data_IF_332468311960
#
_entry.id   IF_332468311960
#
_cell.length_a   1.000
_cell.length_b   1.000
_cell.length_c   1.000
_cell.angle_alpha   90.00
_cell.angle_beta   90.00
_cell.angle_gamma   90.00
#
_symmetry.space_group_name_H-M   'P 1'
#
loop_
_entity.id
_entity.type
_entity.pdbx_description
1 polymer ?
#
# COMPACT_ATOMS: atom_id res chain seq x y z
N UNK A 1 39.87 31.85 36.53
CA UNK A 1 37.96 31.46 35.27
C UNK A 1 38.58 31.17 34.16
N UNK A 2 38.69 29.80 34.66
CA UNK A 2 38.73 28.62 33.19
C UNK A 2 37.16 28.37 32.50
N UNK A 3 37.55 28.97 30.86
CA UNK A 3 36.31 28.01 30.49
C UNK A 3 35.48 27.23 30.52
N UNK A 4 34.26 27.33 31.33
CA UNK A 4 33.19 26.26 31.50
C UNK A 4 32.35 26.15 30.10
N UNK A 5 32.73 25.97 28.70
CA UNK A 5 32.00 25.79 27.73
C UNK A 5 32.09 25.33 26.37
N UNK A 6 32.51 24.05 26.35
CA UNK A 6 32.82 22.96 25.42
C UNK A 6 32.55 21.66 26.01
N UNK A 7 31.64 21.06 25.74
CA UNK A 7 30.83 20.05 25.69
C UNK A 7 29.68 20.32 26.53
N UNK A 8 28.81 20.94 25.73
CA UNK A 8 26.92 20.29 26.23
C UNK A 8 27.18 19.05 24.91
N UNK A 9 27.31 18.29 25.54
CA UNK A 9 26.92 16.30 24.64
C UNK A 9 25.49 17.16 23.81
N UNK A 10 25.40 17.33 22.22
CA UNK A 10 24.43 17.45 21.45
C UNK A 10 23.94 16.04 21.76
N UNK A 11 22.74 15.88 22.30
CA UNK A 11 22.45 14.70 22.60
C UNK A 11 21.27 14.69 21.48
N UNK A 12 21.54 13.97 20.02
CA UNK A 12 20.77 14.59 18.99
C UNK A 12 20.83 13.09 18.32
N UNK A 13 19.79 13.19 17.18
CA UNK A 13 20.15 11.73 16.12
C UNK A 13 21.24 11.23 16.35
N UNK A 14 22.31 11.34 16.13
CA UNK A 14 23.86 10.76 15.13
C UNK A 14 24.14 9.97 16.75
N UNK A 15 23.67 10.08 17.77
CA UNK A 15 24.51 9.24 18.89
C UNK A 15 23.44 7.71 18.64
N UNK A 16 22.65 7.71 17.40
CA UNK A 16 21.55 6.25 17.55
C UNK A 16 21.93 6.07 16.30
N UNK A 17 22.30 6.71 15.13
CA UNK A 17 22.73 6.48 13.79
C UNK A 17 23.50 5.20 13.38
N UNK A 18 24.16 4.98 14.20
CA UNK A 18 25.41 3.43 14.21
C UNK A 18 24.42 2.32 14.47
N UNK A 19 23.99 2.57 15.66
CA UNK A 19 23.33 1.05 15.81
C UNK A 19 21.21 1.43 15.32
N UNK A 20 21.20 2.68 14.59
CA UNK A 20 19.72 2.04 13.37
C UNK A 20 20.90 1.08 12.01
N UNK A 21 21.76 1.38 12.26
CA UNK A 21 21.89 1.22 10.71
C UNK A 21 22.90 -0.16 11.47
N UNK A 22 22.78 -0.60 12.56
CA UNK A 22 23.61 -2.19 12.33
C UNK A 22 22.89 -3.03 12.07
N UNK A 23 23.49 -4.11 11.72
CA UNK A 23 23.20 -5.58 11.07
C UNK A 23 22.39 -6.46 11.97
N UNK A 24 23.25 -6.23 13.29
CA UNK A 24 22.30 -6.79 14.37
C UNK A 24 21.43 -7.06 15.03
N UNK A 25 20.15 -7.91 14.82
CA UNK A 25 18.77 -7.85 15.73
C UNK A 25 18.61 -7.41 17.13
N UNK A 26 19.65 -7.81 18.04
CA UNK A 26 19.66 -7.96 19.21
C UNK A 26 20.33 -5.68 19.44
N UNK A 27 21.30 -5.24 18.60
CA UNK A 27 21.72 -4.24 18.81
C UNK A 27 20.35 -2.70 18.45
N UNK A 28 19.80 -3.67 17.34
CA UNK A 28 18.39 -2.35 16.88
C UNK A 28 17.52 -2.77 18.14
N UNK A 29 16.87 -4.20 18.56
CA UNK A 29 16.18 -3.73 19.65
C UNK A 29 16.48 -2.84 20.63
N UNK A 30 17.78 -3.44 20.99
CA UNK A 30 18.00 -2.02 22.51
C UNK A 30 17.93 -0.66 22.08
N UNK A 31 19.03 -0.62 21.10
CA UNK A 31 18.41 0.64 20.33
C UNK A 31 17.23 1.47 20.43
N UNK A 32 16.21 0.62 19.85
CA UNK A 32 14.53 0.78 20.27
C UNK A 32 14.23 1.75 21.49
N UNK A 33 14.80 0.98 22.45
CA UNK A 33 14.16 1.23 23.67
C UNK A 33 14.63 2.29 24.56
N UNK A 34 15.71 2.83 23.97
CA UNK A 34 16.93 4.13 24.34
C UNK A 34 15.82 5.19 23.21
N UNK A 35 15.80 5.15 21.98
CA UNK A 35 15.76 6.05 20.81
C UNK A 35 14.47 5.90 21.30
N UNK A 36 13.35 5.78 21.50
CA UNK A 36 12.04 5.79 21.55
C UNK A 36 11.87 6.86 23.18
N UNK A 37 12.16 6.54 24.11
CA UNK A 37 12.17 7.08 25.26
C UNK A 37 12.41 8.62 24.74
N UNK A 38 13.86 8.54 24.54
CA UNK A 38 14.24 9.58 23.71
C UNK A 38 13.46 10.70 23.01
N UNK A 39 12.88 9.80 21.76
CA UNK A 39 12.09 10.74 21.10
C UNK A 39 10.82 10.97 21.49
N UNK A 40 10.24 10.09 22.63
CA UNK A 40 9.24 10.97 23.25
C UNK A 40 9.05 12.08 23.98
N UNK A 41 10.55 12.95 24.27
CA UNK A 41 10.50 13.74 25.30
C UNK A 41 10.45 15.05 23.85
N UNK A 42 9.74 15.50 24.08
CA UNK A 42 9.69 16.44 22.88
C UNK A 42 10.46 18.11 23.15
N UNK A 43 11.52 17.82 23.36
CA UNK A 43 12.30 18.96 23.38
C UNK A 43 13.84 18.13 23.65
N UNK A 44 14.09 17.33 23.23
CA UNK A 44 15.40 16.72 22.82
C UNK A 44 15.40 16.79 21.07
N UNK A 45 16.97 17.30 21.24
CA UNK A 45 17.00 17.63 19.46
C UNK A 45 16.34 16.51 18.74
N UNK A 46 15.90 16.54 17.62
CA UNK A 46 15.96 15.73 16.39
C UNK A 46 17.22 16.16 15.24
N UNK A 47 17.97 16.91 15.60
CA UNK A 47 19.58 17.05 14.55
C UNK A 47 19.92 15.96 14.18
N UNK A 48 20.42 15.65 13.06
CA UNK A 48 21.10 14.68 12.61
C UNK A 48 21.85 14.90 11.21
N UNK A 49 23.13 14.75 10.89
CA UNK A 49 24.11 15.05 10.16
C UNK A 49 23.53 14.44 8.66
N UNK A 50 23.23 13.06 9.05
CA UNK A 50 22.65 12.00 7.96
C UNK A 50 21.28 11.91 8.08
N UNK A 51 20.45 12.70 8.23
CA UNK A 51 19.06 12.72 8.94
C UNK A 51 17.92 11.46 7.61
N UNK A 52 18.67 11.69 5.92
CA UNK A 52 18.59 11.08 5.02
C UNK A 52 18.87 9.26 5.62
N UNK A 53 20.38 9.22 5.74
CA UNK A 53 20.93 7.52 5.86
C UNK A 53 19.99 7.20 7.14
N UNK A 54 19.90 8.11 8.65
CA UNK A 54 18.92 7.70 9.51
C UNK A 54 17.39 7.12 8.98
N UNK A 55 16.73 7.62 8.33
CA UNK A 55 15.38 7.15 7.91
C UNK A 55 15.58 6.22 6.96
N UNK A 56 16.52 5.96 5.94
CA UNK A 56 16.77 4.52 5.52
C UNK A 56 17.02 3.41 6.30
N UNK A 57 17.92 3.59 7.73
CA UNK A 57 18.31 2.79 8.06
C UNK A 57 16.73 2.41 8.95
N UNK A 58 15.69 3.17 9.10
CA UNK A 58 14.41 2.51 10.25
C UNK A 58 13.63 1.91 8.71
N UNK A 59 13.75 2.66 7.64
CA UNK A 59 12.69 1.97 6.49
C UNK A 59 13.57 0.39 6.67
N UNK A 60 14.61 0.37 6.64
CA UNK A 60 15.02 -1.41 6.60
C UNK A 60 15.01 -1.89 7.79
N UNK A 61 14.46 -1.55 9.26
CA UNK A 61 13.88 -2.08 10.19
C UNK A 61 12.15 -2.31 10.06
N UNK A 62 11.66 -1.66 9.30
CA UNK A 62 10.16 -2.02 9.30
C UNK A 62 9.98 -2.69 7.87
N UNK A 63 10.80 -2.99 7.01
CA UNK A 63 10.89 -4.13 5.67
C UNK A 63 11.72 -5.01 6.46
N UNK A 64 12.22 -5.05 7.64
CA UNK A 64 12.34 -6.85 8.48
C UNK A 64 11.58 -7.70 8.04
N UNK A 65 11.77 -9.28 8.79
CA UNK A 65 11.27 -10.44 8.33
C UNK A 65 10.67 -10.42 9.58
N UNK A 66 11.92 -10.03 11.60
CA UNK A 66 11.32 -10.04 12.40
C UNK A 66 10.54 -8.69 12.67
N UNK A 67 9.36 -9.55 13.14
CA UNK A 67 7.97 -8.30 13.59
C UNK A 67 8.24 -7.97 14.64
N UNK A 68 9.14 -7.47 15.93
CA UNK A 68 9.35 -7.03 16.79
C UNK A 68 9.91 -5.58 16.23
N UNK A 69 11.77 -6.15 15.25
CA UNK A 69 12.13 -4.87 14.89
C UNK A 69 11.28 -3.86 13.87
N UNK A 70 10.38 -4.73 12.76
CA UNK A 70 9.65 -4.21 11.96
C UNK A 70 8.65 -3.41 12.70
N UNK A 71 8.15 -3.50 13.73
CA UNK A 71 6.90 -2.79 14.69
C UNK A 71 7.71 -1.71 15.05
N UNK A 72 9.03 -1.93 15.60
CA UNK A 72 10.12 -0.69 16.70
C UNK A 72 10.01 0.18 15.70
N UNK A 73 10.11 -0.25 13.92
CA UNK A 73 10.71 0.56 13.21
C UNK A 73 9.39 1.91 12.82
N UNK A 74 8.23 1.06 12.71
CA UNK A 74 6.98 1.45 12.70
C UNK A 74 6.72 2.64 13.78
N UNK A 75 7.15 2.58 14.79
CA UNK A 75 6.80 3.69 15.96
C UNK A 75 7.66 4.50 16.00
N UNK A 76 9.18 3.99 16.14
CA UNK A 76 9.89 5.56 15.38
C UNK A 76 9.56 6.21 14.52
N UNK A 77 9.71 5.62 13.24
CA UNK A 77 8.59 6.68 12.38
C UNK A 77 7.52 7.30 12.44
N UNK A 78 6.85 6.73 13.63
CA UNK A 78 5.31 7.61 14.29
C UNK A 78 5.85 9.33 14.85
N UNK A 79 6.84 8.66 15.57
CA UNK A 79 7.55 9.53 16.21
C UNK A 79 8.20 10.60 15.53
N UNK A 80 8.98 10.58 14.75
CA UNK A 80 9.54 11.12 13.67
C UNK A 80 8.28 12.15 12.77
N UNK A 81 7.61 11.83 12.15
CA UNK A 81 6.57 12.29 11.51
C UNK A 81 5.44 13.40 12.75
N UNK A 82 5.91 12.99 13.61
CA UNK A 82 4.68 14.23 14.70
C UNK A 82 5.93 15.74 14.80
N UNK A 83 7.31 15.43 14.91
CA UNK A 83 8.16 16.10 15.11
C UNK A 83 9.15 16.79 14.16
N UNK A 84 9.46 16.55 12.42
CA UNK A 84 9.76 16.60 11.42
C UNK A 84 8.87 17.46 11.58
N UNK A 85 9.15 19.00 10.42
CA UNK A 85 8.12 19.59 10.04
C UNK A 85 8.05 18.60 8.65
N UNK A 86 6.94 19.08 7.79
CA UNK A 86 5.86 18.70 6.82
C UNK A 86 7.14 18.92 5.01
N UNK A 87 7.79 20.39 5.45
CA UNK A 87 9.10 20.48 4.15
C UNK A 87 10.07 19.22 4.39
N UNK A 88 10.24 19.52 5.63
CA UNK A 88 11.76 18.32 5.77
C UNK A 88 11.11 16.78 5.43
N UNK A 89 9.91 16.35 5.87
CA UNK A 89 9.35 15.09 5.74
C UNK A 89 9.20 14.51 4.29
N UNK A 90 9.09 15.81 3.29
CA UNK A 90 8.56 15.28 2.08
C UNK A 90 9.33 14.61 1.42
N UNK A 91 10.89 15.05 1.33
CA UNK A 91 11.48 14.28 0.71
C UNK A 91 11.38 12.59 1.07
N UNK A 92 11.17 12.14 1.88
CA UNK A 92 11.25 10.70 2.66
C UNK A 92 9.55 10.30 2.14
N UNK A 93 8.59 10.85 1.85
CA UNK A 93 6.83 10.23 2.12
C UNK A 93 6.83 9.55 1.11
N UNK A 94 7.51 9.56 0.10
CA UNK A 94 7.41 8.17 -1.13
C UNK A 94 8.22 7.01 -0.82
N UNK A 95 9.12 6.88 -0.07
CA UNK A 95 9.94 6.15 0.39
C UNK A 95 8.83 5.18 1.81
N UNK A 96 9.05 6.24 2.49
CA UNK A 96 8.03 5.82 3.77
C UNK A 96 6.98 5.08 3.27
N UNK A 97 5.82 5.77 2.29
CA UNK A 97 4.79 5.04 2.02
C UNK A 97 4.55 4.25 1.43
N UNK A 98 5.83 3.61 0.43
CA UNK A 98 5.98 2.55 -0.21
C UNK A 98 6.15 1.24 0.76
N UNK A 99 7.31 1.36 1.73
CA UNK A 99 7.41 0.21 3.17
C UNK A 99 6.09 0.36 3.78
N UNK A 100 5.57 1.37 4.47
CA UNK A 100 4.17 1.06 5.15
C UNK A 100 3.21 0.51 3.97
N UNK A 101 3.03 0.52 3.34
CA UNK A 101 2.19 -0.29 2.26
C UNK A 101 1.76 -1.62 2.07
N UNK A 102 3.25 -2.04 2.18
CA UNK A 102 3.61 -3.11 1.93
C UNK A 102 3.71 -3.91 3.41
N UNK A 103 3.42 -3.37 4.51
CA UNK A 103 2.98 -3.97 6.21
C UNK A 103 1.55 -3.82 6.36
N UNK A 104 0.77 -3.45 5.29
CA UNK A 104 -0.75 -3.27 5.38
C UNK A 104 -0.86 -5.38 5.41
N UNK A 105 0.25 -5.81 3.94
CA UNK A 105 0.03 -7.30 4.47
C UNK A 105 0.66 -8.15 4.99
N UNK A 106 1.09 -7.67 6.25
CA UNK A 106 1.45 -8.34 7.16
C UNK A 106 0.97 -9.55 7.92
N UNK A 107 1.21 -10.64 8.58
CA UNK A 107 0.56 -11.88 9.03
C UNK A 107 0.39 -11.12 10.97
N UNK A 108 0.95 -10.65 11.06
CA UNK A 108 0.51 -9.99 12.57
C UNK A 108 -0.40 -9.24 12.58
N UNK A 109 -1.52 -8.99 13.17
CA UNK A 109 -2.56 -8.08 13.34
C UNK A 109 -2.10 -6.31 14.00
N UNK A 110 -1.57 -6.48 14.65
CA UNK A 110 -0.35 -5.42 15.39
C UNK A 110 0.12 -4.45 14.37
N UNK A 111 1.21 -5.33 13.27
CA UNK A 111 1.83 -4.19 12.46
C UNK A 111 1.21 -3.88 11.50
N UNK A 112 -0.28 -4.42 10.86
CA UNK A 112 -1.20 -3.93 9.98
C UNK A 112 -1.90 -2.70 10.72
N UNK A 113 -2.40 -2.90 11.67
CA UNK A 113 -2.46 -2.10 13.15
C UNK A 113 -2.24 -0.27 12.80
N UNK A 114 -0.67 -1.02 13.03
CA UNK A 114 0.39 0.00 13.07
C UNK A 114 0.78 0.94 11.79
N UNK A 115 0.62 0.24 10.79
CA UNK A 115 0.97 0.67 9.63
C UNK A 115 -0.38 1.69 9.17
N UNK A 116 -1.70 1.13 8.92
CA UNK A 116 -2.86 1.90 8.96
C UNK A 116 -2.86 2.99 9.77
N UNK A 117 -2.79 3.20 11.70
CA UNK A 117 -2.65 4.03 12.22
C UNK A 117 -1.32 5.10 11.74
N UNK A 118 -0.04 4.94 11.11
CA UNK A 118 0.84 5.64 10.45
C UNK A 118 0.36 6.41 9.01
N UNK A 119 -0.39 5.56 8.41
CA UNK A 119 -0.98 6.21 7.22
C UNK A 119 -1.95 7.07 7.19
N UNK A 120 -2.63 6.77 8.35
CA UNK A 120 -3.72 8.48 8.54
C UNK A 120 -3.46 9.64 9.55
N UNK A 121 -1.62 9.00 10.22
CA UNK A 121 -1.04 10.54 10.88
C UNK A 121 -0.57 10.98 9.27
N UNK A 122 0.15 10.42 8.34
CA UNK A 122 0.62 10.85 6.99
C UNK A 122 -0.41 12.04 6.48
N UNK A 123 -2.04 11.33 6.40
CA UNK A 123 -3.14 12.14 5.78
C UNK A 123 -3.13 13.39 6.77
N UNK A 124 -2.93 13.25 7.80
CA UNK A 124 -3.17 14.64 9.33
C UNK A 124 -2.17 15.43 8.39
N UNK A 125 -1.08 15.21 8.50
CA UNK A 125 0.30 16.17 8.07
C UNK A 125 0.35 16.75 6.87
N UNK A 126 -0.24 15.87 5.73
CA UNK A 126 -0.28 16.14 4.22
C UNK A 126 -1.81 16.28 4.09
N UNK A 127 -2.15 15.95 3.19
CA UNK A 127 -3.54 15.51 3.00
C UNK A 127 -4.24 13.99 2.32
N UNK A 128 -5.00 13.68 2.78
CA UNK A 128 -5.94 12.36 2.46
C UNK A 128 -5.80 11.86 0.82
N UNK A 129 -5.92 13.10 0.28
CA UNK A 129 -5.74 13.06 -1.24
C UNK A 129 -4.49 12.96 -1.74
N UNK A 130 -3.15 13.39 -1.30
CA UNK A 130 -2.07 13.04 -1.28
C UNK A 130 -1.01 11.91 -1.13
N UNK A 131 -1.82 10.89 -0.40
CA UNK A 131 -1.62 9.76 0.51
C UNK A 131 -2.44 8.88 -0.22
N UNK A 132 -3.60 9.29 -0.34
CA UNK A 132 -4.56 7.59 -1.36
C UNK A 132 -3.78 8.29 -3.34
N UNK A 133 -3.44 9.40 -3.23
CA UNK A 133 -3.11 8.79 -5.18
C UNK A 133 -1.72 8.05 -5.24
N UNK A 134 -0.73 8.00 -3.70
CA UNK A 134 0.07 7.32 -4.02
C UNK A 134 -0.42 5.73 -3.17
N UNK A 135 -1.35 5.15 -2.52
CA UNK A 135 -1.81 3.78 -2.30
C UNK A 135 -2.78 3.16 -3.09
N UNK A 136 -3.55 4.14 -3.33
CA UNK A 136 -4.68 3.58 -5.21
C UNK A 136 -3.79 2.86 -5.67
N UNK A 137 -2.88 2.90 -6.31
CA UNK A 137 -1.91 2.22 -7.76
C UNK A 137 -1.38 1.19 -6.92
N UNK A 138 -1.43 0.92 -5.70
CA UNK A 138 -0.25 -0.44 -4.97
C UNK A 138 -0.96 -1.35 -4.36
N UNK A 139 -2.09 -1.04 -4.44
CA UNK A 139 -3.21 -1.17 -3.34
C UNK A 139 -4.20 -2.48 -3.71
N UNK A 140 -5.26 -1.95 -4.46
CA UNK A 140 -6.45 -2.90 -4.87
C UNK A 140 -6.20 -3.53 -5.70
N UNK A 141 -5.54 -3.29 -6.62
CA UNK A 141 -4.81 -4.42 -7.64
C UNK A 141 -3.58 -5.32 -7.04
N UNK A 142 -3.13 -5.20 -5.86
CA UNK A 142 -2.40 -6.05 -5.48
C UNK A 142 -2.39 -7.73 -5.28
N UNK A 143 -1.17 -8.19 -5.65
CA UNK A 143 -1.49 -10.33 -5.28
C UNK A 143 -1.75 -10.36 -3.98
N UNK A 144 -1.25 -9.84 -3.45
CA UNK A 144 -1.58 -9.95 -1.70
C UNK A 144 -3.31 -9.76 -1.24
N UNK A 145 -3.94 -10.37 -0.92
CA UNK A 145 -5.22 -10.08 -0.58
C UNK A 145 -5.33 -9.46 1.09
N UNK A 146 -4.59 -9.49 1.36
CA UNK A 146 -4.40 -8.61 2.82
C UNK A 146 -3.82 -7.51 2.70
N UNK A 147 -3.39 -6.64 1.72
CA UNK A 147 -2.92 -5.74 1.29
C UNK A 147 -4.40 -5.06 0.55
N UNK A 148 -4.81 -6.11 -0.48
CA UNK A 148 -6.52 -5.63 -0.82
C UNK A 148 -7.56 -5.30 0.19
N UNK A 149 -7.59 -6.04 1.39
CA UNK A 149 -8.36 -5.87 2.37
C UNK A 149 -8.19 -4.83 3.54
N UNK A 150 -6.78 -4.52 3.98
CA UNK A 150 -6.73 -3.72 4.76
C UNK A 150 -6.75 -2.17 3.84
N UNK A 151 -6.40 -2.32 2.62
CA UNK A 151 -6.32 -0.62 2.32
C UNK A 151 -8.19 -0.12 2.21
N UNK A 152 -8.63 -1.19 1.86
CA UNK A 152 -10.13 -1.12 1.98
C UNK A 152 -10.62 -0.43 3.36
N UNK A 153 -10.43 -1.18 4.33
CA UNK A 153 -10.14 -0.49 5.76
C UNK A 153 -10.08 0.17 5.67
N UNK A 154 -8.56 0.90 5.39
CA UNK A 154 -8.06 2.31 5.71
C UNK A 154 -8.73 3.48 4.50
N UNK A 155 -9.53 2.81 3.69
CA UNK A 155 -10.78 3.72 2.97
C UNK A 155 -11.83 4.07 3.99
N UNK A 156 -12.35 2.91 4.63
CA UNK A 156 -13.87 3.47 5.30
C UNK A 156 -13.27 4.33 7.15
N UNK A 157 -11.58 4.12 7.48
CA UNK A 157 -11.08 4.61 8.68
C UNK A 157 -11.12 6.19 7.63
N UNK A 158 -10.10 6.69 6.87
CA UNK A 158 -9.88 7.67 5.95
C UNK A 158 -11.55 8.57 5.78
N UNK A 159 -12.75 7.68 5.80
CA UNK A 159 -13.80 8.58 5.22
C UNK A 159 -14.53 8.69 6.69
N UNK A 160 -14.35 8.05 7.84
CA UNK A 160 -14.72 8.37 9.27
C UNK A 160 -13.71 9.63 9.92
N UNK A 161 -12.79 9.99 9.66
CA UNK A 161 -11.70 10.76 10.05
C UNK A 161 -11.69 12.10 9.41
N UNK A 162 -12.00 11.97 7.95
CA UNK A 162 -11.66 13.19 7.18
C UNK A 162 -12.43 13.46 6.45
N UNK A 163 -13.87 12.78 6.19
CA UNK A 163 -14.78 12.68 5.08
C UNK A 163 -15.00 12.92 3.90
N UNK A 164 -16.05 12.40 3.10
CA UNK A 164 -15.84 12.35 1.49
C UNK A 164 -15.42 12.90 0.73
N UNK A 165 -15.40 14.12 1.26
CA UNK A 165 -14.38 15.74 0.11
C UNK A 165 -13.34 15.90 0.64
N UNK A 166 -12.72 14.80 0.70
CA UNK A 166 -11.01 15.44 1.30
C UNK A 166 -10.55 14.05 -0.10
N UNK A 167 -11.25 13.08 -0.46
CA UNK A 167 -10.90 12.25 -1.55
C UNK A 167 -11.66 12.06 -2.71
N UNK A 168 -10.81 12.03 -4.00
CA UNK A 168 -11.63 11.49 -5.30
C UNK A 168 -11.65 10.18 -5.35
N UNK A 169 -13.59 10.27 -4.49
CA UNK A 169 -14.57 8.66 -4.74
C UNK A 169 -14.84 8.08 -6.15
N UNK A 170 -14.55 9.43 -6.88
CA UNK A 170 -15.15 8.67 -8.49
C UNK A 170 -13.71 8.39 -8.90
N UNK A 171 -12.78 8.04 -8.90
CA UNK A 171 -11.39 7.13 -8.75
C UNK A 171 -11.49 6.02 -8.36
N UNK A 172 -11.80 5.66 -7.09
CA UNK A 172 -11.99 4.57 -5.89
C UNK A 172 -12.74 3.57 -5.96
N UNK A 173 -14.34 3.99 -6.05
CA UNK A 173 -15.55 3.32 -6.56
C UNK A 173 -15.32 2.17 -7.48
N UNK A 174 -14.90 3.01 -8.99
CA UNK A 174 -14.48 2.13 -9.94
C UNK A 174 -14.02 0.85 -9.67
N UNK A 175 -12.71 0.93 -8.96
CA UNK A 175 -11.97 -0.03 -8.04
C UNK A 175 -12.12 -1.15 -6.98
N UNK A 176 -13.06 -0.57 -5.86
CA UNK A 176 -13.85 -1.67 -5.13
C UNK A 176 -15.06 -1.99 -5.77
N UNK A 177 -15.11 -1.41 -6.99
CA UNK A 177 -16.70 -2.50 -7.11
C UNK A 177 -16.11 -3.98 -8.52
N UNK A 178 -15.32 -3.87 -8.88
CA UNK A 178 -13.82 -4.54 -9.44
C UNK A 178 -13.29 -5.98 -7.79
N UNK A 179 -13.64 -5.17 -6.90
CA UNK A 179 -13.47 -6.61 -5.51
C UNK A 179 -14.48 -6.96 -5.09
N UNK A 180 -15.65 -6.57 -5.68
CA UNK A 180 -16.83 -7.44 -5.54
C UNK A 180 -16.99 -8.94 -5.58
N UNK A 181 -16.10 -8.93 -6.52
CA UNK A 181 -16.12 -10.09 -7.48
C UNK A 181 -14.75 -10.58 -7.11
N UNK A 182 -13.84 -10.52 -6.12
CA UNK A 182 -12.37 -10.88 -5.98
C UNK A 182 -12.56 -12.48 -5.62
N UNK A 183 -11.34 -12.97 -6.10
CA UNK A 183 -11.17 -14.11 -5.66
C UNK A 183 -11.34 -14.79 -4.31
N UNK A 184 -10.16 -13.46 -3.55
CA UNK A 184 -10.42 -13.95 -2.50
C UNK A 184 -11.78 -13.30 -1.03
N UNK A 185 -12.46 -14.37 -0.62
CA UNK A 185 -13.88 -14.21 0.25
C UNK A 185 -13.77 -12.70 1.66
N UNK A 186 -12.70 -12.22 1.86
CA UNK A 186 -12.52 -11.34 2.63
C UNK A 186 -12.69 -10.31 1.77
N UNK A 187 -11.82 -10.21 0.88
CA UNK A 187 -11.66 -8.97 0.12
C UNK A 187 -13.28 -8.35 -0.40
N UNK A 188 -13.96 -9.87 -0.88
CA UNK A 188 -15.16 -9.38 -1.30
C UNK A 188 -16.33 -8.88 -0.39
N UNK A 189 -15.80 -9.74 0.99
CA UNK A 189 -16.96 -9.33 1.85
C UNK A 189 -16.11 -7.86 2.88
N UNK A 190 -15.04 -7.36 2.52
CA UNK A 190 -14.59 -5.96 2.62
C UNK A 190 -15.24 -5.02 1.97
N UNK A 191 -15.41 -5.26 0.53
CA UNK A 191 -15.71 -4.44 -0.42
C UNK A 191 -16.95 -3.86 -0.86
N UNK A 192 -17.91 -4.83 0.20
CA UNK A 192 -19.15 -4.55 0.19
C UNK A 192 -19.30 -3.67 1.16
N UNK A 193 -19.02 -4.20 2.39
CA UNK A 193 -18.81 -3.08 3.74
C UNK A 193 -18.28 -1.76 3.10
N UNK A 194 -17.06 -1.83 2.49
CA UNK A 194 -16.86 -0.32 1.73
C UNK A 194 -17.75 0.48 1.29
N UNK A 195 -18.24 -0.16 0.61
CA UNK A 195 -19.69 1.06 -0.34
C UNK A 195 -20.79 0.88 0.44
N UNK A 196 -20.69 -0.16 1.24
CA UNK A 196 -22.03 0.50 2.21
C UNK A 196 -21.36 1.99 2.75
N UNK A 197 -20.26 1.76 3.04
CA UNK A 197 -19.37 3.11 3.83
C UNK A 197 -19.54 4.21 3.24
N UNK A 198 -19.19 4.09 1.88
CA UNK A 198 -19.07 5.20 0.98
C UNK A 198 -20.65 5.78 0.46
N UNK A 199 -21.79 4.90 0.86
CA UNK A 199 -23.00 4.81 0.20
C UNK A 199 -23.67 6.18 1.89
N UNK A 200 -23.11 6.09 3.10
CA UNK A 200 -23.21 6.62 4.17
C UNK A 200 -22.85 7.71 3.99
N UNK A 201 -21.36 8.02 3.47
CA UNK A 201 -20.89 9.58 3.10
C UNK A 201 -21.19 10.24 1.95
N UNK A 202 -21.72 9.62 0.64
CA UNK A 202 -22.05 10.36 -0.09
C UNK A 202 -23.55 10.68 -0.57
N UNK A 203 -24.33 9.71 0.14
CA UNK A 203 -25.45 8.97 -0.20
C UNK A 203 -25.89 8.56 -1.49
N UNK A 204 -27.43 8.63 -2.35
CA UNK A 204 -27.65 8.08 -3.62
C UNK A 204 -26.98 8.42 -5.00
N UNK A 205 -26.35 8.99 -4.82
CA UNK A 205 -25.49 9.17 -6.26
C UNK A 205 -24.41 8.25 -6.14
N UNK A 206 -24.24 7.42 -5.10
CA UNK A 206 -23.49 6.40 -5.34
C UNK A 206 -24.18 4.53 -5.76
N UNK A 207 -25.46 5.02 -5.53
CA UNK A 207 -26.10 3.88 -6.07
C UNK A 207 -26.40 4.05 -7.53
N UNK A 208 -26.57 5.37 -8.37
CA UNK A 208 -26.52 5.83 -9.91
C UNK A 208 -24.70 5.25 -10.54
N UNK A 209 -23.98 5.47 -9.34
CA UNK A 209 -22.58 5.00 -10.08
C UNK A 209 -22.19 3.77 -10.16
N UNK A 210 -22.59 3.01 -8.79
CA UNK A 210 -22.70 1.26 -9.04
C UNK A 210 -23.13 0.96 -10.31
N UNK A 211 -24.86 1.25 -10.29
CA UNK A 211 -25.49 0.56 -11.50
C UNK A 211 -24.92 0.31 -12.95
N UNK A 212 -23.98 1.54 -12.77
CA UNK A 212 -23.26 1.69 -14.23
C UNK A 212 -21.96 0.32 -14.39
N UNK A 213 -21.82 -0.21 -13.33
CA UNK A 213 -20.71 -0.98 -13.16
C UNK A 213 -21.33 -2.41 -13.21
N UNK A 214 -20.05 -3.26 -13.74
CA UNK A 214 -20.00 -4.70 -14.04
C UNK A 214 -20.15 -5.62 -12.27
N UNK A 215 -21.07 -5.01 -11.64
CA UNK A 215 -21.15 -5.97 -10.78
C UNK A 215 -22.13 -7.09 -10.68
N UNK A 216 -22.60 -8.45 -10.31
CA UNK A 216 -23.57 -9.27 -10.28
C UNK A 216 -24.44 -8.87 -9.64
N UNK A 217 -25.97 -9.01 -10.55
CA UNK A 217 -27.43 -8.86 -10.11
C UNK A 217 -27.51 -8.77 -8.99
N UNK A 218 -27.17 -10.45 -8.27
CA UNK A 218 -27.60 -10.92 -6.87
C UNK A 218 -26.32 -9.70 -5.74
N UNK A 219 -25.34 -9.39 -6.17
CA UNK A 219 -24.71 -8.53 -5.51
C UNK A 219 -25.32 -7.18 -5.28
N UNK A 220 -25.53 -6.77 -6.16
CA UNK A 220 -25.79 -5.08 -6.29
C UNK A 220 -27.20 -5.07 -5.83
N UNK A 221 -27.99 -6.20 -5.63
CA UNK A 221 -29.42 -6.34 -4.74
C UNK A 221 -28.92 -6.16 -3.62
N UNK A 222 -27.92 -6.88 -3.37
CA UNK A 222 -26.95 -7.30 -1.59
C UNK A 222 -26.70 -5.73 -1.44
N UNK A 223 -26.38 -4.89 -2.21
CA UNK A 223 -26.02 -3.56 -2.00
C UNK A 223 -26.68 -2.60 -1.69
N UNK A 224 -28.10 -2.50 -1.97
CA UNK A 224 -29.31 -2.08 -2.28
C UNK A 224 -29.82 -2.15 -0.82
N UNK A 225 -30.18 -3.61 -0.98
CA UNK A 225 -31.04 -4.19 0.45
C UNK A 225 -29.97 -3.45 1.45
N UNK A 226 -28.44 -3.42 1.65
CA UNK A 226 -27.70 -2.77 3.24
C UNK A 226 -27.85 -1.34 2.73
N UNK A 227 -28.01 -0.44 1.53
CA UNK A 227 -28.06 0.70 1.55
C UNK A 227 -29.20 1.50 2.12
N UNK A 228 -30.44 0.59 2.11
CA UNK A 228 -31.81 0.61 2.51
C UNK A 228 -31.82 1.21 3.61
N UNK A 229 -31.36 -0.08 4.44
CA UNK A 229 -30.97 -0.68 6.03
C UNK A 229 -30.15 0.72 6.69
N UNK A 230 -29.10 1.44 5.98
CA UNK A 230 -28.07 2.48 6.15
C UNK A 230 -29.38 3.80 6.46
N UNK A 231 -30.41 3.74 5.22
CA UNK A 231 -30.88 4.72 5.73
C UNK A 231 -32.33 4.72 6.65
N UNK A 232 -32.58 3.61 6.76
CA UNK A 232 -33.78 3.20 7.54
C UNK A 232 -33.03 2.99 9.21
N UNK A 233 -32.29 2.88 9.60
CA UNK A 233 -31.09 2.82 10.30
C UNK A 233 -30.78 4.88 10.99
N UNK A 234 -31.05 5.53 10.13
CA UNK A 234 -30.82 7.01 10.34
C UNK A 234 -29.38 6.80 10.58
N UNK A 235 -28.39 6.29 9.94
CA UNK A 235 -27.10 6.12 9.66
C UNK A 235 -25.91 6.97 9.08
N UNK A 236 -26.89 7.50 8.16
CA UNK A 236 -26.35 8.37 6.97
C UNK A 236 -25.72 9.75 7.53
N UNK A 237 -24.51 10.13 6.92
CA UNK A 237 -23.90 10.57 7.11
C UNK A 237 -24.17 12.39 6.21
N UNK A 238 -24.31 11.77 5.00
CA UNK A 238 -24.65 12.90 4.14
C UNK A 238 -26.03 13.60 4.41
N UNK A 239 -25.24 14.61 3.88
CA UNK A 239 -26.81 15.71 4.34
C UNK A 239 -28.23 15.52 3.27
N UNK A 240 -28.85 14.78 3.97
CA UNK A 240 -30.04 15.00 3.33
C UNK A 240 -30.66 15.97 2.40
N UNK A 241 -30.35 16.04 1.28
CA UNK A 241 -30.80 17.49 0.60
C UNK A 241 -32.52 17.49 0.19
N UNK A 242 -33.10 17.09 1.27
CA UNK A 242 -34.77 16.87 1.38
C UNK A 242 -35.28 17.51 2.44
N UNK A 243 -35.42 19.20 2.42
CA UNK A 243 -35.73 20.10 3.07
C UNK A 243 -36.29 21.15 1.75
N UNK A 244 -37.39 21.42 1.14
CA UNK A 244 -37.55 22.65 0.28
C UNK A 244 -37.39 23.60 0.72
N UNK A 245 -36.61 24.75 0.53
CA UNK A 245 -37.41 25.95 0.45
C UNK A 245 -35.98 27.19 -0.22
N UNK A 246 -36.34 27.68 -1.22
CA UNK A 246 -35.40 28.47 -1.84
C UNK A 246 -34.76 29.09 -2.36
N UNK A 247 -35.22 28.89 -3.99
CA UNK A 247 -34.04 30.07 -5.10
C UNK A 247 -33.15 30.75 -4.55
N UNK A 248 -32.13 30.54 -5.08
CA UNK A 248 -31.14 31.51 -5.63
C UNK A 248 -30.18 30.94 -6.83
N UNK A 249 -30.03 31.35 -8.11
CA UNK A 249 -29.26 31.38 -9.10
C UNK A 249 -28.10 31.79 -8.86
N UNK A 250 -26.62 31.71 -8.94
CA UNK A 250 -25.48 32.03 -9.99
C UNK A 250 -24.70 30.94 -10.05
N UNK A 251 -24.43 30.45 -11.05
CA UNK A 251 -23.88 31.28 -12.83
C UNK A 251 -22.11 30.33 -12.23
N UNK A 252 -21.98 29.21 -13.85
CA UNK A 252 -20.89 28.90 -13.70
C UNK A 252 -19.76 30.21 -13.58
N UNK A 253 -18.66 29.52 -13.86
CA UNK A 253 -17.30 29.33 -14.94
C UNK A 253 -15.94 28.88 -14.48
N UNK A 254 -15.86 27.59 -15.40
CA UNK A 254 -14.10 27.49 -16.01
C UNK A 254 -13.14 26.85 -14.96
N UNK A 255 -12.93 25.62 -15.78
CA UNK A 255 -11.94 24.47 -15.75
C UNK A 255 -11.09 25.06 -15.84
N UNK A 256 -9.88 24.73 -15.10
CA UNK A 256 -8.37 24.58 -15.67
C UNK A 256 -8.27 22.89 -15.50
N UNK A 257 -7.77 21.90 -16.49
CA UNK A 257 -6.61 20.57 -16.05
C UNK A 257 -5.84 21.39 -15.75
N UNK A 258 -5.11 20.71 -14.63
CA UNK A 258 -3.72 20.92 -13.81
C UNK A 258 -3.34 18.83 -14.75
N UNK A 259 -2.39 19.03 -15.35
CA UNK A 259 -1.61 17.87 -16.11
C UNK A 259 -0.66 17.79 -14.67
N UNK A 260 -1.00 16.52 -13.83
CA UNK A 260 0.56 16.09 -13.50
C UNK A 260 1.48 15.32 -14.17
N UNK A 261 2.49 15.60 -13.99
CA UNK A 261 3.96 14.74 -14.50
C UNK A 261 3.66 13.43 -14.31
N UNK A 262 3.79 12.49 -14.96
CA UNK A 262 4.35 11.03 -14.37
C UNK A 262 5.72 10.84 -13.31
N UNK A 263 6.11 10.82 -12.52
CA UNK A 263 7.72 10.61 -12.02
C UNK A 263 7.48 9.29 -12.16
N UNK A 264 9.19 9.34 -12.84
CA UNK A 264 10.23 8.11 -13.36
C UNK A 264 10.37 7.45 -12.26
N UNK A 265 10.29 6.38 -11.61
CA UNK A 265 10.92 5.80 -10.42
C UNK A 265 12.11 5.34 -10.78
N UNK A 266 13.19 5.27 -10.07
CA UNK A 266 14.32 4.87 -10.45
C UNK A 266 14.60 3.45 -10.38
N UNK A 267 14.66 2.87 -11.66
CA UNK A 267 15.03 1.18 -11.33
C UNK A 267 15.68 0.19 -10.47
N UNK A 268 16.49 0.72 -9.83
CA UNK A 268 17.65 0.55 -8.77
C UNK A 268 16.96 0.18 -7.78
N UNK A 269 15.79 1.32 -7.47
CA UNK A 269 15.39 1.12 -6.01
C UNK A 269 14.02 -0.24 -6.25
N UNK A 270 13.45 -0.55 -7.10
CA UNK A 270 12.78 -1.52 -7.45
C UNK A 270 13.68 -2.97 -6.97
N UNK A 271 14.18 -3.07 -7.33
CA UNK A 271 15.40 -4.22 -7.16
C UNK A 271 16.18 -4.42 -5.83
N UNK A 272 15.73 -3.32 -4.80
CA UNK A 272 16.19 -3.67 -3.50
C UNK A 272 15.28 -3.96 -2.47
N UNK A 273 14.44 -3.49 -3.13
CA UNK A 273 12.67 -4.21 -1.97
C UNK A 273 11.74 -5.32 -2.61
N UNK A 274 12.63 -6.34 -3.83
CA UNK A 274 12.17 -7.36 -4.03
C UNK A 274 13.34 -8.27 -3.91
N UNK A 275 13.79 -8.88 -2.75
CA UNK A 275 14.70 -9.71 -2.27
C UNK A 275 14.42 -10.63 -3.15
N UNK A 276 15.68 -11.72 -3.10
CA UNK A 276 15.69 -12.85 -4.07
C UNK A 276 14.79 -13.66 -3.96
N UNK A 277 13.13 -13.88 -4.33
CA UNK A 277 12.48 -15.10 -3.56
C UNK A 277 12.65 -16.16 -4.14
N UNK A 278 13.44 -16.26 -2.71
CA UNK A 278 13.71 -18.33 -2.48
C UNK A 278 12.87 -18.83 -1.86
N UNK A 279 12.93 -19.55 -3.33
CA UNK A 279 11.93 -20.54 -3.59
C UNK A 279 12.77 -21.28 -4.70
N UNK A 280 13.92 -21.81 -4.88
CA UNK A 280 14.44 -22.53 -5.86
C UNK A 280 13.50 -24.01 -5.71
N UNK A 281 12.93 -24.11 -6.22
CA UNK A 281 12.28 -25.53 -6.96
C UNK A 281 13.35 -26.14 -7.74
N UNK A 282 14.11 -26.89 -6.60
CA UNK A 282 15.18 -27.83 -7.27
C UNK A 282 13.97 -29.21 -8.10
N UNK A 283 14.43 -29.17 -9.52
CA UNK A 283 14.13 -30.39 -10.16
C UNK A 283 14.62 -31.43 -9.12
N UNK A 284 13.68 -32.56 -8.87
CA UNK A 284 14.32 -33.53 -8.26
C UNK A 284 15.32 -34.31 -10.07
N UNK A 285 16.57 -34.92 -9.53
CA UNK A 285 17.00 -35.12 -10.35
C UNK A 285 16.29 -36.15 -11.15
N UNK A 286 16.45 -36.39 -12.52
CA UNK A 286 16.29 -37.46 -13.61
C UNK A 286 17.00 -38.85 -13.30
N UNK A 287 16.45 -39.74 -12.41
CA UNK A 287 17.44 -40.99 -12.49
C UNK A 287 17.28 -41.83 -13.80
N UNK A 288 18.65 -41.43 -14.55
CA UNK A 288 18.74 -42.26 -16.10
C UNK A 288 19.14 -43.81 -14.83
N UNK A 289 18.10 -44.30 -14.90
CA UNK A 289 18.89 -46.46 -14.80
C UNK A 289 17.36 -46.81 -14.03
N UNK A 290 16.61 -47.17 -15.05
CA UNK A 290 15.74 -48.63 -14.52
C UNK A 290 14.90 -48.98 -15.74
N UNK A 291 15.54 -49.51 -16.96
CA UNK A 291 15.14 -50.52 -17.57
C UNK A 291 15.04 -51.34 -16.83
N UNK A 292 13.28 -51.83 -16.60
CA UNK A 292 12.88 -53.59 -16.89
C UNK A 292 11.58 -53.22 -17.09
N UNK A 293 10.93 -54.36 -17.41
CA UNK A 293 9.50 -55.07 -17.85
C UNK A 293 8.21 -54.05 -18.64
N UNK A 294 8.38 -54.20 -20.12
CA UNK A 294 6.88 -54.24 -20.76
C UNK A 294 6.14 -55.12 -20.57
N UNK A 295 5.11 -54.71 -20.61
CA UNK A 295 4.01 -55.66 -21.18
C UNK A 295 2.42 -54.76 -21.08
N UNK A 296 1.26 -55.19 -21.67
CA UNK A 296 0.80 -54.20 -22.62
C UNK A 296 -0.86 -53.30 -22.11
N UNK A 297 -1.56 -52.94 -22.63
CA UNK A 297 -2.66 -52.48 -23.43
C UNK A 297 -3.56 -51.53 -23.50
N UNK A 298 -3.36 -51.32 -24.93
CA UNK A 298 -4.53 -50.46 -25.45
C UNK A 298 -4.57 -49.46 -25.65
N UNK A 299 -4.06 -48.51 -26.88
CA UNK A 299 -5.18 -47.50 -28.00
C UNK A 299 -5.47 -46.26 -27.60
N UNK A 300 -4.89 -45.66 -28.27
CA UNK A 300 -6.03 -44.60 -28.41
C UNK A 300 -5.24 -42.87 -29.41
N UNK A 301 -4.76 -42.83 -29.86
CA UNK A 301 -4.05 -41.93 -31.21
C UNK A 301 -3.73 -40.18 -30.51
N UNK A 302 -3.09 -39.45 -30.86
CA UNK A 302 -3.29 -38.22 -31.22
C UNK A 302 -1.96 -37.98 -31.63
N UNK A 303 -1.89 -37.01 -32.84
CA UNK A 303 -0.56 -36.98 -33.86
C UNK A 303 0.10 -35.99 -32.96
N UNK A 304 1.41 -36.51 -33.83
CA UNK A 304 2.45 -35.64 -33.06
C UNK A 304 2.84 -34.43 -34.52
N UNK A 305 2.86 -33.34 -34.19
CA UNK A 305 3.43 -32.24 -34.68
C UNK A 305 4.85 -31.92 -34.64
N UNK A 306 5.67 -32.42 -35.06
CA UNK A 306 6.97 -32.20 -35.45
C UNK A 306 7.71 -30.61 -35.47
N UNK A 307 8.22 -30.09 -34.66
CA UNK A 307 8.94 -28.58 -35.39
C UNK A 307 10.31 -28.96 -34.89
N UNK A 308 11.69 -29.05 -36.16
CA UNK A 308 12.73 -28.91 -35.71
C UNK A 308 13.52 -27.86 -35.50
N UNK A 309 13.91 -28.04 -34.54
CA UNK A 309 15.03 -27.00 -33.91
C UNK A 309 16.38 -26.51 -35.07
N UNK A 310 16.32 -25.97 -35.69
CA UNK A 310 17.48 -25.23 -36.04
C UNK A 310 18.45 -24.48 -35.09
N UNK A 311 19.90 -25.13 -34.39
CA UNK A 311 20.63 -24.23 -33.80
C UNK A 311 21.60 -23.13 -34.40
N UNK A 312 21.50 -21.88 -34.38
CA UNK A 312 22.27 -20.57 -34.91
C UNK A 312 23.43 -20.53 -33.29
N UNK A 313 24.49 -20.24 -33.68
CA UNK A 313 25.36 -20.25 -32.48
C UNK A 313 26.08 -18.75 -32.32
N UNK A 314 25.72 -18.31 -30.84
CA UNK A 314 25.96 -16.76 -30.46
C UNK A 314 24.69 -15.95 -30.09
N UNK A 315 24.30 -15.80 -29.33
CA UNK A 315 23.61 -15.14 -28.44
C UNK A 315 22.71 -15.54 -27.15
N UNK A 316 23.13 -14.93 -25.86
CA UNK A 316 22.55 -15.65 -24.24
C UNK A 316 21.12 -15.60 -24.44
N UNK A 317 20.88 -16.45 -23.80
CA UNK A 317 19.69 -16.69 -23.46
C UNK A 317 18.28 -15.73 -22.71
N UNK A 318 17.92 -14.72 -23.06
CA UNK A 318 16.85 -14.23 -22.45
C UNK A 318 15.34 -15.37 -22.82
N UNK A 319 14.97 -15.62 -21.53
CA UNK A 319 14.00 -15.98 -20.72
C UNK A 319 13.21 -15.37 -20.94
N UNK A 320 11.90 -15.24 -21.88
CA UNK A 320 10.49 -14.55 -21.95
C UNK A 320 9.93 -14.67 -20.81
N UNK A 321 10.02 -13.83 -20.05
CA UNK A 321 8.93 -13.41 -18.56
C UNK A 321 7.62 -12.68 -18.84
N UNK A 322 6.61 -13.46 -19.24
CA UNK A 322 5.22 -12.75 -19.29
C UNK A 322 4.68 -12.14 -18.56
N UNK A 323 4.87 -10.66 -18.34
CA UNK A 323 4.19 -10.15 -17.10
C UNK A 323 4.64 -8.88 -16.64
N UNK A 324 4.71 -7.45 -17.85
CA UNK A 324 5.00 -6.79 -17.65
C UNK A 324 4.19 -5.93 -18.66
N UNK A 325 2.96 -6.18 -18.86
CA UNK A 325 2.38 -4.77 -19.70
C UNK A 325 2.04 -3.29 -19.27
N UNK A 326 3.39 -2.40 -19.30
CA UNK A 326 3.03 -1.13 -19.40
C UNK A 326 1.95 -0.52 -20.21
N UNK A 327 0.67 -0.36 -20.91
CA UNK A 327 0.43 0.66 -21.27
C UNK A 327 1.03 1.95 -21.78
N UNK A 328 2.05 2.15 -22.21
CA UNK A 328 2.25 3.05 -23.41
C UNK A 328 1.12 3.09 -24.52
N UNK A 329 0.33 4.17 -24.76
CA UNK A 329 -0.78 4.33 -26.07
C UNK A 329 -0.44 5.64 -26.24
N UNK A 330 0.24 6.40 -27.06
CA UNK A 330 0.00 7.31 -28.29
C UNK A 330 -0.27 8.85 -27.78
N UNK A 331 1.06 9.33 -28.11
CA UNK A 331 0.56 10.84 -28.38
C UNK A 331 0.51 10.87 -29.48
N UNK A 332 -0.54 11.69 -29.97
CA UNK A 332 -1.19 12.98 -31.69
C UNK A 332 -1.08 14.44 -31.38
#
# INVERSE_FOLDING_TARGET
>A
MANTSSIIENKNLDQFYPNVLSKEPTVRLECFSILENYLSEINNSIDCEDLTGFINGLLQWIGCSNYRISYNGLRIVELLIERLDKNEFEQYLDNVLLVIIDRLGDGKDQIRDAASRLLLKLMKKFTPQRIWDFIQPLSFENKQFRIKEESQRLLIQTLNEFGASTIQLNKLVPLICKLVSDSNGTVRQQAIDTLVEIYRHVGEKVRGDIAKRDIPEAKLKQLYDKFDDVVASGRMIAKTSDSTDGNTSSSLANDKLIVTPYIIMDPSLLEQFLGPSSTQFQLPPLNEDENDELHPLLNGGFQRLSHTRKSLPGKTNFVFMQGLTYVLTHIY
#
